data_IF_782253983718
#
_entry.id   IF_782253983718
#
_cell.length_a   1.000
_cell.length_b   1.000
_cell.length_c   1.000
_cell.angle_alpha   90.00
_cell.angle_beta   90.00
_cell.angle_gamma   90.00
#
_symmetry.space_group_name_H-M   'P 1'
#
loop_
_entity.id
_entity.type
_entity.pdbx_description
1 polymer ?
#
# COMPACT_ATOMS: atom_id res chain seq x y z
N UNK A 1 29.66 7.14 16.50
CA UNK A 1 28.13 6.21 15.82
C UNK A 1 28.03 7.28 14.55
N UNK A 2 28.59 5.73 13.44
CA UNK A 2 28.45 6.86 12.29
C UNK A 2 26.56 6.89 11.41
N UNK A 3 26.13 7.51 10.99
CA UNK A 3 24.55 7.31 11.05
C UNK A 3 24.73 6.03 9.60
N UNK A 4 23.72 5.44 9.77
CA UNK A 4 23.56 4.80 8.55
C UNK A 4 22.89 5.16 7.21
N UNK A 5 23.42 4.61 6.19
CA UNK A 5 23.14 5.20 4.66
C UNK A 5 21.57 4.64 4.64
N UNK A 6 21.14 5.63 5.08
CA UNK A 6 19.35 5.56 4.60
C UNK A 6 19.02 5.42 3.13
N UNK A 7 18.19 5.00 2.56
CA UNK A 7 17.73 5.15 1.29
C UNK A 7 16.36 4.97 1.42
N UNK A 8 15.33 5.42 0.61
CA UNK A 8 13.53 5.59 0.29
C UNK A 8 13.45 4.79 -0.69
N UNK A 9 12.16 4.32 -0.37
CA UNK A 9 11.09 3.32 -1.70
C UNK A 9 9.65 4.45 -1.24
N UNK A 10 9.00 4.64 -2.23
CA UNK A 10 7.53 5.00 -2.14
C UNK A 10 6.64 4.29 -2.92
N UNK A 11 5.66 3.82 -2.14
CA UNK A 11 4.68 3.12 -2.97
C UNK A 11 3.41 4.15 -3.13
N UNK A 12 2.38 3.90 -4.22
CA UNK A 12 1.35 4.82 -4.41
C UNK A 12 -0.02 4.24 -4.87
N UNK A 13 -1.24 4.10 -4.24
CA UNK A 13 -2.05 3.57 -4.94
C UNK A 13 -2.72 4.34 -5.65
N UNK A 14 -3.39 4.64 -6.75
CA UNK A 14 -4.06 5.10 -7.58
C UNK A 14 -5.52 4.64 -7.65
N UNK A 15 -6.39 5.71 -7.71
CA UNK A 15 -7.66 5.22 -8.05
C UNK A 15 -7.92 5.82 -9.79
N UNK A 16 -8.38 4.92 -10.46
CA UNK A 16 -8.28 5.16 -11.91
C UNK A 16 -9.78 5.02 -12.42
N UNK A 17 -10.22 6.43 -12.68
CA UNK A 17 -11.86 7.01 -11.95
C UNK A 17 -12.05 7.54 -13.78
N UNK A 18 -13.10 7.22 -14.25
CA UNK A 18 -13.80 7.73 -15.41
C UNK A 18 -14.02 9.45 -15.33
N UNK A 19 -13.14 9.81 -16.59
CA UNK A 19 -13.31 11.63 -16.93
C UNK A 19 -14.15 12.43 -16.46
N UNK A 20 -15.77 11.57 -16.46
CA UNK A 20 -16.76 12.65 -16.49
C UNK A 20 -17.94 12.09 -15.42
N UNK A 21 -17.61 11.07 -15.36
CA UNK A 21 -18.65 10.28 -14.05
C UNK A 21 -17.68 10.39 -13.05
N UNK A 22 -16.58 10.50 -12.98
CA UNK A 22 -15.48 9.85 -11.70
C UNK A 22 -15.83 8.72 -11.10
N UNK A 23 -16.79 8.01 -11.73
CA UNK A 23 -16.55 6.33 -11.19
C UNK A 23 -15.36 5.48 -11.32
N UNK A 24 -15.14 4.44 -10.75
CA UNK A 24 -13.95 3.73 -10.43
C UNK A 24 -14.08 2.55 -11.74
N UNK A 25 -13.17 2.67 -12.60
CA UNK A 25 -13.39 2.16 -13.85
C UNK A 25 -12.41 0.92 -13.35
N UNK A 26 -13.39 -0.15 -13.69
CA UNK A 26 -12.26 -1.93 -13.99
C UNK A 26 -12.04 -1.82 -15.01
N UNK A 27 -11.37 -2.89 -15.82
CA UNK A 27 -11.06 -3.31 -17.17
C UNK A 27 -10.04 -1.98 -17.92
N UNK A 28 -9.03 -1.63 -16.90
CA UNK A 28 -8.14 -0.88 -17.65
C UNK A 28 -6.66 -1.43 -18.15
N UNK A 29 -7.30 -2.93 -19.01
CA UNK A 29 -5.92 -3.40 -19.03
C UNK A 29 -4.91 -2.87 -19.73
N UNK A 30 -5.62 -1.74 -21.46
CA UNK A 30 -4.95 -0.90 -22.97
C UNK A 30 -4.17 -0.16 -21.77
N UNK A 31 -4.61 0.34 -20.63
CA UNK A 31 -3.80 1.83 -20.06
C UNK A 31 -2.66 1.37 -18.86
N UNK A 32 -3.12 -0.59 -18.80
CA UNK A 32 -1.73 -0.73 -17.71
C UNK A 32 -0.76 -1.49 -18.41
N UNK A 33 -0.95 -1.92 -20.09
CA UNK A 33 0.00 -2.39 -21.13
C UNK A 33 0.75 -1.11 -21.85
N UNK A 34 0.42 0.16 -21.43
CA UNK A 34 0.98 0.79 -22.20
C UNK A 34 1.75 1.81 -20.92
N UNK A 35 1.44 1.55 -19.41
CA UNK A 35 2.15 2.04 -18.38
C UNK A 35 3.26 0.81 -17.88
N UNK A 36 3.15 -0.04 -18.41
CA UNK A 36 4.15 -1.06 -18.04
C UNK A 36 5.40 -0.83 -18.98
N UNK A 37 4.86 -0.92 -20.38
CA UNK A 37 5.79 -0.35 -21.65
C UNK A 37 6.48 0.87 -21.20
N UNK A 38 5.99 1.57 -20.37
CA UNK A 38 6.89 3.52 -20.23
C UNK A 38 7.68 3.50 -18.95
N UNK A 39 6.87 2.34 -18.11
CA UNK A 39 7.76 2.31 -16.44
C UNK A 39 8.25 1.52 -16.29
N UNK A 40 8.29 -0.02 -16.99
CA UNK A 40 8.08 -1.46 -16.44
C UNK A 40 8.08 -1.69 -15.09
N UNK A 41 8.85 -2.18 -14.13
CA UNK A 41 8.32 -2.43 -12.92
C UNK A 41 8.15 -1.81 -11.76
N UNK A 42 8.10 -0.54 -12.53
CA UNK A 42 7.52 0.64 -11.43
C UNK A 42 5.92 0.76 -11.46
N UNK A 43 5.19 0.48 -12.24
CA UNK A 43 3.60 0.12 -12.13
C UNK A 43 3.55 -1.34 -12.28
N UNK A 44 2.36 -1.40 -10.92
CA UNK A 44 1.71 -3.13 -10.96
C UNK A 44 0.05 -2.62 -10.92
N UNK A 45 0.00 -4.17 -11.34
CA UNK A 45 -1.58 -4.31 -10.94
C UNK A 45 -1.51 -4.68 -9.51
N UNK A 46 -2.91 -4.04 -8.78
CA UNK A 46 -3.32 -4.64 -7.45
C UNK A 46 -4.82 -5.31 -7.57
N UNK A 47 -4.87 -5.51 -6.49
CA UNK A 47 -6.26 -6.45 -5.84
C UNK A 47 -6.83 -6.41 -6.72
N UNK A 48 -7.54 -4.71 -6.72
CA UNK A 48 -9.31 -4.58 -7.32
C UNK A 48 -8.40 -3.86 -8.77
N UNK A 49 -9.44 -3.85 -10.13
CA UNK A 49 -8.66 -3.67 -11.26
C UNK A 49 -8.68 -2.08 -11.54
N UNK A 50 -9.69 -1.68 -10.76
CA UNK A 50 -9.48 0.10 -10.60
C UNK A 50 -8.37 0.33 -10.30
N UNK A 51 -7.40 -0.14 -9.61
CA UNK A 51 -6.07 0.32 -8.77
C UNK A 51 -4.92 -0.05 -9.67
N UNK A 52 -4.23 0.94 -9.44
CA UNK A 52 -2.81 1.02 -10.35
C UNK A 52 -1.57 1.60 -8.76
N UNK A 53 -1.29 0.39 -8.79
CA UNK A 53 0.54 1.10 -8.17
C UNK A 53 1.62 1.25 -8.93
N UNK A 54 2.28 2.23 -8.35
CA UNK A 54 3.41 2.78 -8.65
C UNK A 54 4.53 2.79 -7.54
N UNK A 55 5.54 2.12 -7.94
CA UNK A 55 6.62 2.21 -6.96
C UNK A 55 7.80 3.41 -7.38
N UNK A 56 8.55 4.11 -6.61
CA UNK A 56 9.66 4.41 -7.15
C UNK A 56 11.03 3.61 -7.07
N UNK A 57 11.78 4.16 -7.61
CA UNK A 57 13.32 3.85 -7.55
C UNK A 57 13.94 4.03 -6.52
N UNK A 58 15.14 3.28 -6.01
CA UNK A 58 15.88 3.02 -4.75
C UNK A 58 16.26 4.73 -4.51
N UNK A 59 16.04 6.17 -3.95
CA UNK A 59 16.33 6.92 -3.79
C UNK A 59 17.22 6.97 -2.23
N UNK A 60 18.39 8.24 -2.34
CA UNK A 60 19.26 8.39 -1.77
C UNK A 60 18.66 9.43 -0.56
N UNK A 61 17.71 10.16 -1.16
CA UNK A 61 17.08 11.21 -0.35
C UNK A 61 15.87 11.33 -0.69
N UNK A 62 15.17 12.76 -0.19
CA UNK A 62 13.52 12.89 -0.52
C UNK A 62 13.66 13.94 -1.69
N UNK A 63 14.49 14.19 -2.07
CA UNK A 63 14.84 15.71 -3.24
C UNK A 63 14.36 14.44 -4.66
N UNK A 64 15.66 12.96 -4.27
CA UNK A 64 15.68 11.79 -5.58
C UNK A 64 14.09 11.91 -5.35
N UNK A 65 13.62 10.95 -4.32
CA UNK A 65 12.06 10.69 -4.35
C UNK A 65 11.05 11.25 -5.22
N UNK A 66 10.87 12.81 -4.74
CA UNK A 66 9.98 13.71 -4.81
C UNK A 66 10.37 13.59 -6.59
N UNK A 67 11.65 13.79 -7.14
CA UNK A 67 11.54 13.88 -8.78
C UNK A 67 11.14 12.60 -9.12
N UNK A 68 11.54 11.66 -8.48
CA UNK A 68 11.09 10.26 -9.40
C UNK A 68 9.48 10.05 -9.26
N UNK A 69 9.21 10.16 -8.22
CA UNK A 69 7.56 10.10 -7.85
C UNK A 69 6.71 11.30 -8.82
N UNK A 70 7.48 12.74 -8.73
CA UNK A 70 6.32 13.49 -9.99
C UNK A 70 6.61 12.70 -11.31
N UNK A 71 7.88 12.54 -11.58
CA UNK A 71 7.88 11.78 -13.04
C UNK A 71 6.84 10.79 -13.32
N UNK A 72 6.78 9.72 -12.48
CA UNK A 72 6.36 8.87 -12.90
C UNK A 72 4.66 9.13 -12.84
N UNK A 73 4.16 9.93 -11.65
CA UNK A 73 3.05 10.41 -11.75
C UNK A 73 2.00 10.60 -12.55
N UNK A 74 3.35 11.64 -13.12
CA UNK A 74 3.08 12.78 -15.27
C UNK A 74 2.78 11.38 -16.07
N UNK A 75 3.94 10.42 -15.66
CA UNK A 75 3.42 9.58 -17.09
C UNK A 75 2.61 8.85 -17.15
N UNK A 76 1.96 8.09 -15.70
CA UNK A 76 0.67 7.41 -15.65
C UNK A 76 -0.54 8.37 -15.48
N UNK A 77 -0.76 9.77 -15.51
CA UNK A 77 -1.61 10.84 -15.58
C UNK A 77 -1.94 10.95 -17.10
N UNK A 78 -0.97 10.99 -18.31
CA UNK A 78 -0.67 11.27 -19.48
C UNK A 78 -1.70 9.68 -19.98
N UNK A 79 -0.34 8.46 -19.71
CA UNK A 79 -1.67 7.72 -19.82
C UNK A 79 -3.05 7.53 -20.11
N UNK A 80 -3.22 7.83 -18.81
CA UNK A 80 -4.74 8.02 -18.67
C UNK A 80 -5.49 8.67 -19.20
N UNK A 81 -5.47 10.09 -19.62
CA UNK A 81 -5.79 10.77 -20.28
C UNK A 81 -6.02 10.54 -21.58
N UNK A 82 -5.27 9.88 -22.36
CA UNK A 82 -4.81 9.37 -23.96
C UNK A 82 -6.39 7.46 -23.88
N UNK A 83 -6.48 7.47 -22.55
CA UNK A 83 -7.99 6.58 -22.35
C UNK A 83 -9.57 7.00 -22.54
N UNK A 84 -9.50 8.04 -21.88
CA UNK A 84 -10.38 9.14 -21.51
C UNK A 84 -10.80 8.99 -19.83
N UNK A 85 -9.21 8.81 -19.42
CA UNK A 85 -9.27 8.02 -17.99
C UNK A 85 -8.38 9.45 -17.28
N UNK A 86 -8.87 9.35 -15.53
CA UNK A 86 -7.93 10.03 -14.85
C UNK A 86 -7.10 9.40 -13.43
N UNK A 87 -6.53 9.51 -12.62
CA UNK A 87 -6.03 9.30 -11.50
C UNK A 87 -6.58 10.30 -10.58
N UNK A 88 -6.84 9.58 -9.45
CA UNK A 88 -6.94 10.09 -8.25
C UNK A 88 -6.72 9.83 -6.86
N UNK A 89 -6.17 10.54 -6.25
CA UNK A 89 -4.80 9.68 -4.94
C UNK A 89 -6.13 10.02 -3.81
N UNK A 90 -7.05 9.28 -2.85
CA UNK A 90 -7.20 9.31 -1.84
C UNK A 90 -7.46 7.92 -1.08
N UNK A 91 -7.73 7.95 0.11
CA UNK A 91 -7.87 6.25 0.71
C UNK A 91 -8.81 5.68 0.74
N UNK A 92 -10.00 5.87 0.33
CA UNK A 92 -11.00 5.23 -0.09
C UNK A 92 -11.59 5.96 -1.59
N UNK A 93 -12.24 5.23 -2.50
CA UNK A 93 -13.48 5.77 -3.46
C UNK A 93 -14.59 6.43 -2.71
N UNK A 94 -15.10 7.51 -3.10
CA UNK A 94 -15.56 8.40 -2.24
C UNK A 94 -17.67 7.90 -2.28
N UNK A 95 -18.02 7.28 -3.39
CA UNK A 95 -19.27 6.57 -3.80
C UNK A 95 -19.33 5.53 -4.66
N UNK A 96 -18.67 4.83 -5.38
CA UNK A 96 -17.82 4.03 -5.67
C UNK A 96 -18.80 2.16 -4.93
N UNK A 97 -19.67 1.80 -5.06
CA UNK A 97 -19.80 0.48 -4.14
C UNK A 97 -18.47 -0.74 -4.37
N UNK A 98 -17.79 -1.05 -3.43
CA UNK A 98 -16.71 -2.11 -3.39
C UNK A 98 -17.57 -3.28 -3.92
N UNK A 99 -18.94 -4.05 -3.79
CA UNK A 99 -19.30 -4.77 -4.67
C UNK A 99 -19.21 -4.79 -6.02
N UNK A 100 -19.01 -3.57 -6.69
CA UNK A 100 -19.28 -3.59 -8.23
C UNK A 100 -17.96 -3.58 -9.02
N UNK A 101 -16.93 -3.72 -8.03
CA UNK A 101 -15.43 -3.13 -8.33
C UNK A 101 -14.72 -4.56 -8.60
N UNK A 102 -14.27 -5.10 -10.02
CA UNK A 102 -13.89 -6.91 -9.68
C UNK A 102 -12.32 -7.10 -9.33
N UNK A 103 -11.84 -8.05 -9.30
CA UNK A 103 -11.12 -8.29 -8.66
C UNK A 103 -9.86 -8.99 -9.93
N UNK A 104 -8.37 -8.46 -9.60
CA UNK A 104 -7.51 -8.98 -10.45
C UNK A 104 -7.11 -10.50 -10.52
N UNK A 105 -7.40 -11.16 -11.74
CA UNK A 105 -7.42 -12.40 -11.83
C UNK A 105 -5.67 -13.24 -11.62
N UNK A 106 -5.46 -13.27 -10.13
CA UNK A 106 -4.86 -14.12 -9.60
C UNK A 106 -3.89 -15.00 -8.48
N UNK A 107 -3.50 -16.08 -9.00
CA UNK A 107 -3.55 -17.24 -7.81
C UNK A 107 -3.24 -16.52 -6.36
N UNK A 108 -2.52 -15.71 -6.19
CA UNK A 108 -2.45 -15.08 -4.43
C UNK A 108 -3.49 -14.58 -4.10
N UNK A 109 -4.32 -14.10 -5.21
CA UNK A 109 -5.65 -13.17 -4.47
C UNK A 109 -6.73 -14.34 -4.60
N UNK A 110 -7.04 -15.13 -5.57
CA UNK A 110 -7.94 -16.14 -5.42
C UNK A 110 -7.96 -16.91 -4.18
N UNK A 111 -6.41 -16.83 -3.40
CA UNK A 111 -6.05 -17.26 -1.66
C UNK A 111 -6.84 -16.95 -0.99
N UNK A 112 -6.16 -14.80 -1.03
CA UNK A 112 -6.36 -14.25 -0.24
C UNK A 112 -8.52 -14.26 -0.01
N UNK A 113 -9.33 -14.22 -1.21
CA UNK A 113 -10.31 -14.43 -1.23
C UNK A 113 -11.15 -16.08 -0.96
N UNK A 114 -10.42 -16.46 -1.27
CA UNK A 114 -11.15 -18.16 -0.38
C UNK A 114 -11.42 -17.68 1.47
N UNK A 115 -9.74 -17.46 1.53
CA UNK A 115 -9.94 -17.23 3.49
C UNK A 115 -10.76 -16.20 3.87
N UNK A 116 -10.47 -15.15 3.06
CA UNK A 116 -11.46 -13.78 4.04
C UNK A 116 -12.61 -12.97 3.54
N UNK A 117 -13.13 -14.26 2.03
CA UNK A 117 -14.45 -14.14 1.66
C UNK A 117 -14.73 -12.69 1.32
N UNK A 118 -16.03 -11.99 2.14
CA UNK A 118 -16.51 -10.51 2.19
C UNK A 118 -15.82 -9.88 2.44
N UNK A 119 -14.91 -9.84 3.36
CA UNK A 119 -13.29 -9.01 4.32
C UNK A 119 -12.53 -8.47 2.94
N UNK A 120 -12.11 -9.69 2.06
CA UNK A 120 -10.94 -9.40 0.83
C UNK A 120 -11.96 -8.66 0.26
N UNK A 121 -12.56 -9.00 0.18
CA UNK A 121 -13.61 -7.98 -1.70
C UNK A 121 -14.08 -6.76 -0.71
N UNK A 122 -14.23 -6.37 0.36
CA UNK A 122 -14.76 -5.30 0.33
C UNK A 122 -13.51 -4.54 1.07
N UNK A 123 -12.42 -4.52 1.04
CA UNK A 123 -11.05 -3.97 0.77
C UNK A 123 -10.67 -3.00 -0.05
N UNK A 124 -11.50 -2.16 -0.66
CA UNK A 124 -11.12 -1.54 -1.49
C UNK A 124 -10.88 0.16 -1.45
N UNK A 125 -9.24 0.02 -0.90
CA UNK A 125 -8.69 1.37 -0.36
C UNK A 125 -7.71 1.56 -0.78
N UNK A 126 -6.62 2.71 -0.21
CA UNK A 126 -5.69 2.97 -1.37
C UNK A 126 -4.58 3.59 -0.69
N UNK A 127 -3.70 3.16 -0.81
CA UNK A 127 -2.47 3.85 0.33
C UNK A 127 -1.04 4.24 -0.26
N UNK A 128 -0.24 4.73 0.70
CA UNK A 128 0.86 5.67 0.69
C UNK A 128 1.69 4.98 1.28
N UNK A 129 2.59 4.28 0.60
CA UNK A 129 3.45 3.40 1.56
C UNK A 129 5.33 3.93 1.24
N UNK A 130 5.56 3.88 2.71
CA UNK A 130 7.51 4.41 2.84
C UNK A 130 8.04 3.86 3.42
N UNK A 131 8.57 3.26 2.12
CA UNK A 131 10.24 2.31 2.45
C UNK A 131 11.12 3.16 3.35
N UNK A 132 11.55 2.76 4.37
CA UNK A 132 13.32 3.04 4.44
C UNK A 132 14.35 2.23 4.83
N UNK A 133 15.20 1.89 4.00
CA UNK A 133 16.22 0.74 3.76
C UNK A 133 16.87 1.12 5.24
N UNK A 134 17.56 0.53 5.64
CA UNK A 134 18.34 -0.20 6.78
C UNK A 134 19.36 -1.28 6.64
N UNK A 135 20.51 -1.27 6.53
CA UNK A 135 21.33 -2.21 6.19
C UNK A 135 21.37 -3.51 7.54
N UNK A 136 21.00 -2.94 8.76
CA UNK A 136 21.44 -3.71 9.83
C UNK A 136 20.11 -3.89 10.49
N UNK A 137 19.57 -5.47 10.78
CA UNK A 137 18.67 -5.80 11.25
C UNK A 137 18.86 -5.72 12.84
N UNK A 138 19.19 -5.42 13.48
CA UNK A 138 18.81 -4.97 15.51
C UNK A 138 18.88 -3.38 15.37
N UNK A 139 19.31 -3.05 14.24
CA UNK A 139 19.13 -1.25 14.07
C UNK A 139 17.47 -1.27 13.16
N UNK A 140 17.10 -2.33 12.39
CA UNK A 140 15.66 -1.96 11.91
C UNK A 140 14.79 -2.02 13.16
N UNK A 141 15.17 -3.49 13.94
CA UNK A 141 14.34 -3.38 15.19
C UNK A 141 13.91 -2.38 16.55
N UNK A 142 15.47 -2.26 16.57
CA UNK A 142 15.23 -0.60 17.51
C UNK A 142 14.65 0.80 16.16
N UNK A 143 15.07 0.61 15.42
CA UNK A 143 13.71 2.07 14.51
C UNK A 143 12.43 1.57 14.35
N UNK A 144 11.83 -0.01 14.24
CA UNK A 144 10.59 -0.31 14.09
C UNK A 144 10.09 0.09 15.81
N UNK A 145 10.49 0.17 16.29
CA UNK A 145 10.37 -0.17 18.39
C UNK A 145 10.15 1.43 18.20
N UNK A 146 10.27 2.35 18.07
CA UNK A 146 10.39 3.66 18.02
C UNK A 146 9.61 4.43 17.09
N UNK A 147 9.69 4.16 15.98
CA UNK A 147 8.36 4.40 14.98
C UNK A 147 7.26 3.97 14.91
N UNK A 148 6.98 2.80 16.11
CA UNK A 148 5.48 2.98 16.23
C UNK A 148 4.65 3.69 17.14
N UNK A 149 5.97 4.47 17.87
CA UNK A 149 5.05 6.14 18.87
C UNK A 149 4.79 7.08 17.17
N UNK A 150 5.20 6.98 16.23
CA UNK A 150 4.66 8.05 15.46
C UNK A 150 3.27 7.56 14.51
N UNK A 151 3.59 6.30 14.18
CA UNK A 151 2.50 5.91 13.59
C UNK A 151 1.14 6.58 13.35
N UNK A 152 0.14 7.05 14.70
CA UNK A 152 -0.66 7.56 14.87
C UNK A 152 -0.51 9.45 14.50
N UNK A 153 0.21 10.06 14.67
CA UNK A 153 1.20 11.52 14.27
C UNK A 153 1.26 11.39 12.55
N UNK A 154 1.89 10.19 12.27
CA UNK A 154 1.97 9.85 10.69
C UNK A 154 0.38 10.09 9.66
N UNK A 155 -0.35 8.93 10.40
CA UNK A 155 -1.88 8.92 9.89
C UNK A 155 -2.67 10.36 10.19
N UNK A 156 -2.37 11.10 11.29
CA UNK A 156 -2.79 12.28 11.21
C UNK A 156 -2.69 13.56 10.38
N UNK A 157 -1.40 13.31 9.49
CA UNK A 157 -1.01 14.20 8.50
C UNK A 157 -1.52 13.46 7.19
N UNK A 158 -1.73 12.29 7.20
CA UNK A 158 -2.14 11.96 5.84
C UNK A 158 -3.39 11.66 5.34
N UNK A 159 -4.41 11.70 6.44
CA UNK A 159 -6.23 11.25 6.50
C UNK A 159 -6.62 12.23 4.68
N UNK A 160 -7.21 11.40 4.15
CA UNK A 160 -7.49 11.21 2.91
C UNK A 160 -8.83 10.32 2.89
N UNK A 161 -9.97 10.16 3.64
CA UNK A 161 -10.69 8.84 3.08
C UNK A 161 -11.81 9.11 3.77
N UNK A 162 -12.33 10.50 3.79
CA UNK A 162 -13.94 10.68 4.86
C UNK A 162 -15.15 10.33 4.30
N UNK A 163 -15.15 9.77 2.99
CA UNK A 163 -16.32 9.12 2.38
C UNK A 163 -16.17 7.21 2.08
N UNK A 164 -17.36 7.39 2.04
CA UNK A 164 -17.63 5.48 1.85
C UNK A 164 -18.75 5.25 0.89
N UNK A 165 -18.51 4.52 0.05
CA UNK A 165 -19.92 3.98 -0.51
C UNK A 165 -21.03 5.00 -0.48
N UNK A 166 -20.40 6.20 -0.54
CA UNK A 166 -21.96 7.70 -1.31
C UNK A 166 -22.00 8.03 0.34
N UNK A 167 -21.54 7.87 1.51
CA UNK A 167 -21.87 8.23 2.22
C UNK A 167 -20.67 9.08 3.40
N UNK A 168 -20.73 9.89 3.61
CA UNK A 168 -20.09 10.87 4.82
C UNK A 168 -19.91 9.50 6.47
N UNK A 169 -18.76 9.75 6.47
CA UNK A 169 -18.54 8.74 7.58
C UNK A 169 -18.05 8.90 9.13
N UNK A 170 -17.97 9.94 8.99
CA UNK A 170 -17.52 11.03 10.37
C UNK A 170 -16.05 10.72 10.53
N UNK A 171 -14.81 10.03 9.69
CA UNK A 171 -13.75 9.61 10.06
C UNK A 171 -12.83 10.69 9.06
N UNK A 172 -11.92 10.94 9.30
CA UNK A 172 -10.67 12.30 8.20
C UNK A 172 -9.97 10.41 7.81
N UNK A 173 -10.23 9.27 8.37
CA UNK A 173 -9.16 8.66 7.20
C UNK A 173 -10.30 6.70 7.86
N UNK A 174 -11.45 6.64 6.56
CA UNK A 174 -11.89 5.48 6.94
C UNK A 174 -11.66 4.47 6.08
N UNK A 175 -10.28 4.26 5.50
CA UNK A 175 -9.50 2.96 5.14
C UNK A 175 -8.78 2.55 5.48
N UNK A 176 -8.46 3.14 7.44
CA UNK A 176 -7.87 2.60 8.24
C UNK A 176 -8.96 1.95 8.93
N UNK A 177 -10.22 1.84 8.66
CA UNK A 177 -11.38 1.20 9.87
C UNK A 177 -11.93 0.20 8.65
N UNK A 178 -11.62 0.38 7.18
CA UNK A 178 -11.72 -0.98 6.17
C UNK A 178 -10.76 -2.14 6.38
N UNK A 179 -9.63 -1.21 6.69
CA UNK A 179 -8.40 -2.36 6.69
C UNK A 179 -8.10 -3.27 7.76
N UNK A 180 -8.79 -2.46 8.97
CA UNK A 180 -8.62 -2.95 10.51
C UNK A 180 -9.41 -4.69 10.68
N UNK A 181 -10.32 -4.53 9.53
CA UNK A 181 -10.99 -5.86 9.06
C UNK A 181 -9.93 -7.15 8.71
N UNK A 182 -9.10 -6.81 8.01
CA UNK A 182 -7.71 -8.00 7.65
C UNK A 182 -6.70 -8.30 9.12
N UNK A 183 -6.84 -9.63 8.99
CA UNK A 183 -5.92 -10.02 10.31
C UNK A 183 -4.62 -9.28 10.54
N UNK A 184 -3.84 -9.27 11.24
CA UNK A 184 -2.49 -9.15 11.65
C UNK A 184 -2.52 -7.41 11.15
N UNK A 185 -3.33 -6.45 11.05
CA UNK A 185 -3.19 -5.28 11.09
C UNK A 185 -2.97 -4.25 12.39
N UNK A 186 -2.52 -3.04 11.39
CA UNK A 186 -2.85 -2.06 13.58
C UNK A 186 -1.27 -1.90 13.70
N UNK A 187 -1.21 -1.44 14.43
CA UNK A 187 0.39 -0.79 15.51
C UNK A 187 0.50 -2.49 16.28
N UNK A 188 1.94 -3.06 15.45
CA UNK A 188 3.00 -4.24 16.01
C UNK A 188 2.50 -4.15 17.57
N UNK A 189 3.51 -5.30 18.42
CA UNK A 189 4.13 -4.90 19.11
C UNK A 189 5.68 -4.56 19.09
N UNK A 190 6.55 -4.27 20.56
CA UNK A 190 7.76 -4.36 20.34
C UNK A 190 8.57 -6.00 20.20
N UNK A 191 9.82 -5.23 19.49
CA UNK A 191 10.27 -6.53 19.70
C UNK A 191 11.88 -6.22 20.15
N UNK A 192 12.47 -6.92 21.30
CA UNK A 192 14.02 -6.89 21.91
C UNK A 192 14.83 -7.02 21.01
N UNK A 193 14.72 -7.89 20.03
CA UNK A 193 15.27 -8.38 18.72
C UNK A 193 14.99 -8.83 17.58
N UNK A 194 15.81 -8.60 16.09
CA UNK A 194 15.42 -9.13 15.08
C UNK A 194 14.82 -10.68 15.19
N UNK A 195 15.71 -11.40 16.04
CA UNK A 195 15.26 -12.91 15.92
C UNK A 195 13.86 -13.09 16.60
N UNK A 196 13.70 -12.01 17.74
CA UNK A 196 12.43 -12.72 18.08
C UNK A 196 11.26 -12.54 17.17
N UNK A 197 11.19 -11.52 16.41
CA UNK A 197 10.35 -10.88 15.32
C UNK A 197 10.74 -12.34 13.95
N UNK A 198 11.63 -12.97 13.83
CA UNK A 198 11.48 -13.92 13.29
C UNK A 198 11.37 -15.45 13.67
N UNK A 199 11.20 -15.47 15.07
CA UNK A 199 10.53 -16.32 15.81
C UNK A 199 9.24 -16.63 15.63
N UNK A 200 8.49 -15.43 15.70
CA UNK A 200 7.08 -14.72 15.99
C UNK A 200 6.92 -15.66 13.98
N UNK A 201 7.21 -15.04 13.67
CA UNK A 201 7.26 -15.37 11.71
C UNK A 201 7.02 -17.08 11.53
N UNK A 202 8.23 -17.63 12.15
CA UNK A 202 8.31 -19.19 12.00
C UNK A 202 7.36 -19.76 12.90
N UNK A 203 6.66 -19.32 13.60
CA UNK A 203 5.43 -19.88 14.76
C UNK A 203 4.14 -19.55 13.84
N UNK A 204 4.06 -18.42 13.49
CA UNK A 204 2.74 -18.17 12.14
C UNK A 204 2.77 -18.59 11.28
N UNK A 205 4.12 -19.13 10.46
CA UNK A 205 4.19 -20.22 9.46
C UNK A 205 4.20 -21.69 9.72
N UNK A 206 4.60 -21.76 10.89
CA UNK A 206 4.57 -23.50 11.22
C UNK A 206 3.01 -23.78 11.68
N UNK A 207 2.20 -23.14 12.33
CA UNK A 207 0.86 -22.89 12.48
C UNK A 207 -0.07 -22.81 11.82
N UNK A 208 0.30 -22.85 10.31
CA UNK A 208 -0.41 -22.82 8.79
C UNK A 208 -1.30 -21.36 9.19
N UNK A 209 -1.00 -20.27 10.44
CA UNK A 209 -1.33 -19.00 10.25
C UNK A 209 -1.00 -17.76 9.10
N UNK A 210 0.10 -18.46 8.45
CA UNK A 210 0.28 -17.64 7.10
C UNK A 210 1.41 -18.57 6.12
N UNK A 211 1.14 -18.10 5.06
CA UNK A 211 2.00 -18.84 4.27
C UNK A 211 3.50 -18.53 4.50
N UNK A 212 3.74 -17.27 4.50
CA UNK A 212 4.94 -16.11 4.24
C UNK A 212 4.62 -14.62 4.80
N UNK A 213 5.82 -14.30 5.47
CA UNK A 213 5.53 -12.66 5.97
C UNK A 213 5.13 -11.91 4.73
N UNK A 214 4.68 -11.83 4.11
CA UNK A 214 3.84 -10.78 3.09
C UNK A 214 2.42 -11.05 3.65
N UNK A 215 1.91 -11.80 4.70
CA UNK A 215 0.57 -12.48 4.94
C UNK A 215 0.44 -11.23 6.45
N UNK A 216 1.91 -10.22 6.77
CA UNK A 216 1.66 -9.78 7.71
C UNK A 216 1.08 -8.11 7.42
N UNK A 217 0.05 -7.77 7.60
CA UNK A 217 -0.25 -6.25 6.96
C UNK A 217 -0.33 -5.25 8.05
N UNK A 218 1.01 -5.37 9.27
CA UNK A 218 0.89 -4.28 10.22
C UNK A 218 1.56 -2.97 9.40
N UNK A 219 1.16 -1.55 10.18
CA UNK A 219 1.16 -0.38 9.63
C UNK A 219 2.38 -0.56 9.72
N UNK A 220 3.43 -0.86 10.80
CA UNK A 220 5.08 -0.56 10.70
C UNK A 220 5.09 -2.42 10.03
N UNK A 221 6.31 -2.59 9.45
CA UNK A 221 6.65 -4.10 8.84
C UNK A 221 7.90 -4.09 8.02
N UNK A 222 9.15 -5.10 9.00
CA UNK A 222 9.90 -5.24 8.68
C UNK A 222 9.92 -5.99 7.35
N UNK A 223 10.46 -5.73 5.97
CA UNK A 223 10.22 -5.92 4.98
C UNK A 223 11.29 -7.48 4.79
N UNK A 224 10.82 -8.44 3.90
CA UNK A 224 11.60 -9.53 2.85
C UNK A 224 11.00 -9.63 1.97
N UNK A 225 12.21 -9.98 0.82
CA UNK A 225 13.45 -9.73 1.19
C UNK A 225 14.43 -8.97 1.21
N UNK A 226 13.98 -7.71 1.44
CA UNK A 226 14.88 -6.72 1.48
C UNK A 226 14.81 -6.00 2.81
N UNK A 227 15.64 -5.08 3.43
CA UNK A 227 16.34 -4.79 4.73
C UNK A 227 15.82 -3.73 4.88
N UNK A 228 14.43 -3.58 4.35
CA UNK A 228 13.37 -1.98 4.73
C UNK A 228 12.61 -2.18 5.90
N UNK A 229 11.79 -0.59 6.68
CA UNK A 229 11.41 -0.33 7.35
C UNK A 229 10.00 -0.21 6.23
N UNK A 230 8.46 -0.83 5.91
CA UNK A 230 8.17 -0.65 5.60
C UNK A 230 6.81 -0.09 6.44
N UNK A 231 6.16 1.56 6.43
CA UNK A 231 5.37 2.24 7.30
C UNK A 231 4.01 2.10 5.98
N UNK A 232 2.73 1.71 6.05
CA UNK A 232 1.61 1.34 5.65
C UNK A 232 0.53 2.16 5.80
N UNK A 233 0.63 3.26 6.96
CA UNK A 233 -0.41 3.58 7.86
C UNK A 233 -1.23 5.00 6.56
N UNK A 234 -0.71 5.05 5.89
CA UNK A 234 -0.83 6.57 5.06
C UNK A 234 -2.54 6.30 4.01
N UNK A 235 -3.10 7.28 4.31
CA UNK A 235 -3.91 7.20 3.33
C UNK A 235 -3.28 7.87 1.68
N UNK A 236 -3.66 7.44 0.20
CA UNK A 236 -3.07 7.64 -0.72
C UNK A 236 -3.65 9.16 -1.08
#
# INVERSE_FOLDING_TARGET
MKLPDLTLGIEEEFQVVDAETRELKSHISQMFEKGEAALHEKIQREFHQGVIEIGSKICRDIREARQDVTQTRATVCAIAREHGLRIASAGTHPFTHWADVETTPNPRYDRILKDLQVVARANLIFGLHVHVGLDDKETLIHVFNMARYFVPHILAFSVNSPFWCGRETGWKSYRTKVFEKFPRTGIPDAFTSFGEYEELLRDLIRTNSIENGKMIWWDLRPHRPYPTLASRCRDA
#
